data_IF_458812345278
#
_entry.id   IF_458812345278
#
_cell.length_a   1.000
_cell.length_b   1.000
_cell.length_c   1.000
_cell.angle_alpha   90.00
_cell.angle_beta   90.00
_cell.angle_gamma   90.00
#
_symmetry.space_group_name_H-M   'P 1'
#
loop_
_entity.id
_entity.type
_entity.pdbx_description
1 polymer ?
#
# COMPACT_ATOMS: atom_id res chain seq x y z
N UNK A 1 14.36 3.96 -5.95
CA UNK A 1 12.74 3.22 -5.35
C UNK A 1 11.77 4.58 -4.90
N UNK A 2 11.05 5.25 -5.60
CA UNK A 2 10.52 5.89 -4.96
C UNK A 2 9.65 5.38 -3.76
N UNK A 3 9.99 6.28 -2.33
CA UNK A 3 9.24 5.28 -1.11
C UNK A 3 7.78 5.88 -1.28
N UNK A 4 6.98 5.02 -1.77
CA UNK A 4 5.38 4.71 -1.69
C UNK A 4 5.30 4.77 -0.72
N UNK A 5 4.30 6.03 0.02
CA UNK A 5 4.58 6.73 1.03
C UNK A 5 2.96 5.89 1.93
N UNK A 6 2.71 5.44 2.66
CA UNK A 6 1.90 4.64 3.50
C UNK A 6 0.63 5.50 3.01
N UNK A 7 0.09 6.79 3.05
CA UNK A 7 -0.60 7.51 3.01
C UNK A 7 -1.20 7.66 1.29
N UNK A 8 -0.43 7.73 0.52
CA UNK A 8 -0.76 7.50 -0.97
C UNK A 8 -1.66 6.04 -0.99
N UNK A 9 -1.01 5.01 -0.67
CA UNK A 9 -1.40 3.43 -0.87
C UNK A 9 -2.71 3.23 0.35
N UNK A 10 -3.18 4.18 1.28
CA UNK A 10 -4.46 4.70 1.90
C UNK A 10 -5.92 4.86 0.89
N UNK A 11 -4.93 5.99 0.06
CA UNK A 11 -5.36 6.56 -1.01
C UNK A 11 -5.74 5.64 -2.23
N UNK A 12 -5.08 4.73 -2.64
CA UNK A 12 -5.15 3.88 -3.99
C UNK A 12 -5.86 2.76 -3.55
N UNK A 13 -6.21 2.20 -2.24
CA UNK A 13 -7.26 1.36 -1.74
C UNK A 13 -8.63 1.60 -2.30
N UNK A 14 -9.10 3.13 -2.50
CA UNK A 14 -10.08 3.60 -3.33
C UNK A 14 -10.57 3.49 -4.64
N UNK A 15 -9.47 3.15 -5.51
CA UNK A 15 -9.39 3.16 -6.68
C UNK A 15 -10.24 2.11 -7.42
N UNK A 16 -11.23 2.40 -8.37
CA UNK A 16 -11.40 1.21 -9.33
C UNK A 16 -10.60 0.34 -10.27
N UNK A 17 -9.32 0.63 -9.95
CA UNK A 17 -8.65 -0.15 -11.00
C UNK A 17 -7.92 -1.45 -9.89
N UNK A 18 -8.17 -2.93 -10.25
CA UNK A 18 -8.01 -4.14 -8.98
C UNK A 18 -6.62 -3.92 -9.15
N UNK A 19 -5.67 -3.65 -9.80
CA UNK A 19 -4.45 -3.94 -10.03
C UNK A 19 -3.55 -2.78 -9.30
N UNK A 20 -4.62 -1.67 -9.11
CA UNK A 20 -3.38 -0.60 -7.90
C UNK A 20 -4.06 -0.73 -6.73
N UNK A 21 -5.41 -1.47 -6.66
CA UNK A 21 -5.64 -1.73 -5.15
C UNK A 21 -4.87 -3.23 -4.48
N UNK A 22 -4.57 -3.94 -5.48
CA UNK A 22 -3.81 -5.07 -4.85
C UNK A 22 -2.74 -4.31 -4.66
N UNK A 23 -1.49 -3.75 -5.53
CA UNK A 23 -0.58 -3.30 -5.54
C UNK A 23 -0.69 -2.51 -3.59
N UNK A 24 -1.72 -1.41 -3.33
CA UNK A 24 -1.95 -0.90 -2.19
C UNK A 24 -2.00 -1.86 -0.93
N UNK A 25 -2.44 -2.71 -1.07
CA UNK A 25 -2.60 -3.55 0.04
C UNK A 25 -1.31 -4.39 0.02
N UNK A 26 -0.33 -4.67 -0.77
CA UNK A 26 0.86 -5.16 -0.68
C UNK A 26 1.48 -4.53 0.10
N UNK A 27 1.63 -3.35 0.05
CA UNK A 27 2.71 -1.77 0.49
C UNK A 27 2.34 -1.79 2.49
N UNK A 28 0.76 -2.05 2.50
CA UNK A 28 0.34 -1.54 3.78
C UNK A 28 0.60 -2.86 4.65
N UNK A 29 -0.03 -4.16 3.86
CA UNK A 29 1.13 -4.99 4.63
C UNK A 29 2.59 -5.55 5.24
N UNK A 30 3.26 -5.10 4.08
CA UNK A 30 4.29 -5.11 4.23
C UNK A 30 4.71 -3.92 5.29
N UNK A 31 4.46 -2.84 5.26
CA UNK A 31 4.74 -1.73 6.47
C UNK A 31 4.25 -2.67 7.57
N UNK A 32 3.11 -3.31 7.96
CA UNK A 32 2.75 -3.47 8.78
C UNK A 32 3.38 -4.55 9.88
N UNK A 33 4.04 -5.39 8.83
CA UNK A 33 4.90 -6.22 9.11
C UNK A 33 6.51 -6.06 9.71
N UNK A 34 6.67 -4.80 9.01
CA UNK A 34 7.79 -3.83 9.48
C UNK A 34 7.98 -3.34 10.64
N UNK A 35 6.43 -2.44 10.92
CA UNK A 35 6.24 -2.25 12.22
C UNK A 35 6.16 -3.13 13.51
N UNK A 36 5.92 -4.80 13.10
CA UNK A 36 6.08 -5.18 14.25
C UNK A 36 7.16 -6.24 14.20
N UNK A 37 7.83 -5.91 13.80
CA UNK A 37 9.51 -6.64 13.62
C UNK A 37 10.61 -5.52 14.76
#
# INVERSE_FOLDING_TARGET
MEKQDLSSAYRRLKSPNIKTRKRALKIIQQSKRMKNK
#
